data_IF_736822131129
#
_entry.id   IF_736822131129
#
_cell.length_a   1.000
_cell.length_b   1.000
_cell.length_c   1.000
_cell.angle_alpha   90.00
_cell.angle_beta   90.00
_cell.angle_gamma   90.00
#
_symmetry.space_group_name_H-M   'P 1'
#
loop_
_entity.id
_entity.type
_entity.pdbx_description
1 polymer ?
#
# COMPACT_ATOMS: atom_id res chain seq x y z
N UNK A 1 -10.09 31.18 -17.28
CA UNK A 1 -8.23 30.36 -17.70
C UNK A 1 -8.66 28.73 -17.28
N UNK A 2 -8.27 27.94 -18.18
CA UNK A 2 -8.77 26.47 -17.47
C UNK A 2 -7.71 25.90 -17.17
N UNK A 3 -7.76 25.24 -16.10
CA UNK A 3 -7.09 24.63 -14.69
C UNK A 3 -6.34 23.01 -15.60
N UNK A 4 -7.18 22.56 -15.74
CA UNK A 4 -6.77 21.45 -16.94
C UNK A 4 -5.78 21.75 -17.75
N UNK A 5 -4.52 20.96 -17.95
CA UNK A 5 -3.26 21.35 -19.03
C UNK A 5 -3.26 19.80 -19.74
N UNK A 6 -2.55 20.09 -20.84
CA UNK A 6 -2.05 18.77 -21.20
C UNK A 6 -1.14 17.70 -20.59
N UNK A 7 -1.26 16.60 -20.68
CA UNK A 7 -0.37 15.47 -20.08
C UNK A 7 0.73 15.47 -20.24
N UNK A 8 1.85 16.13 -21.05
CA UNK A 8 2.83 16.20 -20.91
C UNK A 8 3.11 17.35 -19.92
N UNK A 9 2.22 18.38 -19.53
CA UNK A 9 2.69 19.33 -18.53
C UNK A 9 2.89 18.63 -16.91
N UNK A 10 2.11 17.75 -17.14
CA UNK A 10 2.21 16.98 -15.52
C UNK A 10 2.90 16.04 -15.44
N UNK A 11 3.61 15.55 -16.73
CA UNK A 11 4.69 15.21 -16.81
C UNK A 11 6.08 15.23 -16.76
N UNK A 12 6.40 16.62 -17.39
CA UNK A 12 7.40 17.39 -17.02
C UNK A 12 7.47 18.05 -15.46
N UNK A 13 6.44 18.48 -15.19
CA UNK A 13 6.37 18.72 -13.60
C UNK A 13 6.43 17.89 -12.27
N UNK A 14 6.36 16.35 -12.56
CA UNK A 14 6.25 15.60 -11.92
C UNK A 14 7.78 15.02 -11.89
N UNK A 15 8.20 14.58 -13.08
CA UNK A 15 10.10 14.57 -13.25
C UNK A 15 10.62 15.63 -12.76
N UNK A 16 10.03 16.87 -12.77
CA UNK A 16 10.78 17.94 -12.10
C UNK A 16 10.66 17.49 -10.58
N UNK A 17 9.86 17.41 -10.27
CA UNK A 17 9.94 17.01 -8.38
C UNK A 17 10.68 15.76 -8.49
N UNK A 18 10.88 14.96 -9.11
CA UNK A 18 11.59 13.37 -8.89
C UNK A 18 12.79 13.92 -8.88
N UNK A 19 13.52 14.93 -9.68
CA UNK A 19 14.71 15.38 -9.95
C UNK A 19 15.01 15.98 -8.62
N UNK A 20 14.31 16.84 -8.12
CA UNK A 20 14.49 17.92 -7.06
C UNK A 20 14.46 16.78 -5.95
N UNK A 21 13.77 15.80 -5.84
CA UNK A 21 13.76 14.92 -4.68
C UNK A 21 15.33 14.09 -4.80
N UNK A 22 15.79 13.70 -6.07
CA UNK A 22 16.97 12.81 -5.86
C UNK A 22 17.97 13.88 -5.71
N UNK A 23 18.34 14.73 -5.74
CA UNK A 23 18.96 15.58 -5.25
C UNK A 23 19.01 15.94 -4.35
N UNK A 24 17.71 16.34 -3.45
CA UNK A 24 17.97 16.49 -1.97
C UNK A 24 18.34 15.40 -1.73
N UNK A 25 18.55 14.12 -2.02
CA UNK A 25 18.85 12.61 -1.15
C UNK A 25 20.59 12.80 -1.56
N UNK A 26 20.83 13.03 -2.44
CA UNK A 26 22.58 12.95 -2.54
C UNK A 26 22.96 13.48 -1.91
N UNK A 27 22.42 15.17 -1.56
CA UNK A 27 23.06 16.48 -0.99
C UNK A 27 22.75 16.14 0.28
N UNK A 28 21.60 15.22 1.15
CA UNK A 28 21.70 14.93 2.35
C UNK A 28 22.32 13.64 2.59
N UNK A 29 22.74 12.70 1.86
CA UNK A 29 23.75 11.82 2.33
C UNK A 29 25.35 12.70 2.42
N UNK A 30 25.76 13.39 1.29
CA UNK A 30 26.98 14.15 1.33
C UNK A 30 27.06 15.43 2.69
N UNK A 31 26.10 15.73 3.26
CA UNK A 31 26.42 16.95 4.14
C UNK A 31 26.05 16.35 5.57
N UNK A 32 24.57 15.73 5.59
CA UNK A 32 24.00 15.71 6.81
C UNK A 32 24.46 14.61 7.26
N UNK A 33 25.19 13.17 7.06
CA UNK A 33 24.85 12.23 7.24
C UNK A 33 26.88 11.77 8.30
N UNK A 34 27.08 11.73 9.54
CA UNK A 34 28.38 11.51 9.54
C UNK A 34 28.09 10.06 9.88
N UNK A 35 29.72 9.76 9.71
CA UNK A 35 29.97 8.38 9.20
C UNK A 35 31.41 8.36 10.11
N UNK A 36 31.15 9.02 10.86
CA UNK A 36 32.56 8.97 12.37
C UNK A 36 32.06 7.55 13.56
N UNK A 37 30.85 6.59 13.23
CA UNK A 37 30.88 5.62 13.60
C UNK A 37 30.16 4.97 13.26
N UNK A 38 31.06 4.56 11.83
CA UNK A 38 30.50 3.80 10.30
C UNK A 38 31.16 2.33 10.72
N UNK A 39 31.17 1.67 10.59
CA UNK A 39 31.66 -0.23 10.61
C UNK A 39 32.96 0.00 9.93
N UNK A 40 34.33 -0.90 10.82
CA UNK A 40 35.38 -0.46 10.32
C UNK A 40 36.01 -0.05 8.98
N UNK A 41 35.32 -1.98 8.13
CA UNK A 41 35.89 -1.08 6.91
C UNK A 41 35.06 0.36 5.97
N UNK A 42 34.33 0.72 6.67
CA UNK A 42 33.90 2.41 5.89
C UNK A 42 34.69 3.47 7.07
N UNK A 43 35.79 3.73 7.86
CA UNK A 43 36.40 4.12 9.07
C UNK A 43 37.40 4.76 7.77
N UNK A 44 37.71 6.23 7.94
CA UNK A 44 38.62 6.90 7.59
C UNK A 44 38.45 7.47 6.18
N UNK A 45 38.82 8.68 5.45
CA UNK A 45 38.23 9.76 4.47
C UNK A 45 37.70 8.94 3.36
N UNK A 46 38.63 8.15 2.70
CA UNK A 46 38.13 7.13 1.50
C UNK A 46 37.06 6.02 2.31
N UNK A 47 37.24 5.53 3.45
CA UNK A 47 36.02 4.60 3.52
C UNK A 47 35.05 5.26 3.93
N UNK A 48 34.90 6.59 4.09
CA UNK A 48 33.29 7.58 4.16
C UNK A 48 32.74 7.68 2.87
N UNK A 49 33.59 7.90 2.21
CA UNK A 49 33.49 8.87 0.35
C UNK A 49 32.56 6.95 -0.09
N UNK A 50 33.17 6.40 0.08
CA UNK A 50 32.54 4.73 0.12
C UNK A 50 31.24 4.25 0.60
N UNK A 51 31.16 5.09 1.89
CA UNK A 51 29.50 4.17 2.34
C UNK A 51 28.68 5.61 2.20
N UNK A 52 29.48 6.84 1.56
CA UNK A 52 28.29 7.53 1.12
C UNK A 52 27.81 7.03 -0.55
N UNK A 53 29.03 6.87 -0.93
CA UNK A 53 28.33 5.87 -2.56
C UNK A 53 27.37 5.27 -1.92
N UNK A 54 27.81 3.98 -1.42
CA UNK A 54 26.71 3.24 -1.33
C UNK A 54 25.56 3.48 -0.86
N UNK A 55 25.48 4.64 0.66
CA UNK A 55 24.47 5.13 0.98
C UNK A 55 23.40 5.77 0.31
N UNK A 56 23.62 6.46 -0.48
CA UNK A 56 23.23 7.06 -1.80
C UNK A 56 22.49 6.22 -2.66
N UNK A 57 23.23 5.62 -2.94
CA UNK A 57 22.88 4.80 -4.32
C UNK A 57 21.72 3.51 -3.99
N UNK A 58 21.91 3.00 -3.05
CA UNK A 58 20.74 2.38 -2.09
C UNK A 58 19.35 3.30 -1.61
N UNK A 59 19.54 4.91 -1.29
CA UNK A 59 18.23 5.60 -1.30
C UNK A 59 17.98 5.94 -2.06
N UNK A 60 18.81 6.16 -3.67
CA UNK A 60 18.30 6.85 -4.82
C UNK A 60 17.75 5.32 -5.78
N UNK A 61 18.48 4.04 -5.35
CA UNK A 61 17.25 3.11 -6.02
C UNK A 61 15.81 2.91 -5.50
N UNK A 62 15.38 2.75 -4.14
CA UNK A 62 14.00 3.45 -3.43
C UNK A 62 13.50 4.02 -4.13
N UNK A 63 14.16 5.30 -3.95
CA UNK A 63 13.48 6.76 -4.09
C UNK A 63 13.16 6.78 -6.03
N UNK A 64 13.96 6.65 -6.90
CA UNK A 64 13.62 6.38 -8.09
C UNK A 64 12.45 5.14 -8.66
N UNK A 65 12.84 4.06 -7.81
CA UNK A 65 12.08 2.98 -8.26
C UNK A 65 10.21 3.55 -7.51
N UNK A 66 9.92 3.92 -5.74
CA UNK A 66 9.00 4.62 -5.81
C UNK A 66 8.03 5.58 -6.56
N UNK A 67 9.23 6.58 -6.80
CA UNK A 67 8.66 7.68 -7.93
C UNK A 67 8.35 7.09 -9.42
N UNK A 68 9.07 6.06 -9.82
CA UNK A 68 8.54 5.53 -10.66
C UNK A 68 7.13 4.69 -10.94
N UNK A 69 7.37 3.92 -9.72
CA UNK A 69 5.63 3.24 -9.00
C UNK A 69 4.41 4.43 -9.54
N UNK A 70 4.50 5.08 -8.30
CA UNK A 70 3.65 6.07 -8.35
C UNK A 70 3.17 7.29 -9.06
N UNK A 71 4.05 7.66 -10.61
CA UNK A 71 3.76 8.44 -11.33
C UNK A 71 2.68 8.01 -11.86
N UNK A 72 2.34 7.46 -12.64
CA UNK A 72 1.01 7.26 -13.69
C UNK A 72 -0.60 7.73 -12.93
N UNK A 73 -0.35 7.39 -11.12
CA UNK A 73 -1.82 7.85 -10.32
C UNK A 73 -1.33 8.67 -10.02
N UNK A 74 -0.14 9.81 -9.70
CA UNK A 74 -0.27 11.42 -9.45
C UNK A 74 -0.84 11.90 -10.46
N UNK A 75 0.01 11.59 -11.38
CA UNK A 75 -0.59 12.35 -13.01
C UNK A 75 -2.05 12.07 -13.09
N UNK A 76 -2.55 11.00 -13.04
CA UNK A 76 -3.97 10.70 -13.16
C UNK A 76 -4.90 12.22 -11.85
N UNK A 77 -3.98 11.80 -10.32
CA UNK A 77 -4.95 12.82 -9.42
C UNK A 77 -4.82 13.92 -9.70
N UNK A 78 -3.70 14.45 -10.43
CA UNK A 78 -3.62 15.96 -10.72
C UNK A 78 -4.63 16.36 -11.85
N UNK A 79 -4.53 15.63 -12.76
CA UNK A 79 -5.24 16.05 -13.79
C UNK A 79 -6.34 16.23 -13.57
N UNK A 80 -7.06 14.97 -12.78
CA UNK A 80 -8.86 14.79 -12.56
C UNK A 80 -8.56 15.91 -11.42
N UNK A 81 -8.29 16.39 -10.42
CA UNK A 81 -8.50 17.67 -9.54
C UNK A 81 -8.60 18.71 -10.28
N UNK A 82 -7.65 18.77 -11.48
CA UNK A 82 -7.91 20.15 -12.25
C UNK A 82 -8.94 20.48 -13.16
N UNK A 83 -8.95 18.88 -13.86
CA UNK A 83 -10.90 18.34 -14.58
C UNK A 83 -11.68 19.35 -13.55
N UNK A 84 -12.32 18.86 -12.71
CA UNK A 84 -12.94 19.30 -10.93
C UNK A 84 -12.72 20.37 -10.97
N UNK A 85 -11.75 21.16 -10.53
CA UNK A 85 -11.50 22.94 -10.79
C UNK A 85 -12.23 23.14 -11.59
N UNK A 86 -12.20 23.09 -12.84
CA UNK A 86 -12.80 23.56 -13.85
C UNK A 86 -14.06 23.22 -14.32
N UNK A 87 -14.61 22.02 -14.05
CA UNK A 87 -15.81 21.44 -14.09
C UNK A 87 -16.92 22.18 -13.18
N UNK A 88 -16.03 22.44 -11.37
CA UNK A 88 -16.86 23.56 -10.69
C UNK A 88 -17.01 25.49 -11.08
N UNK A 89 -16.26 25.79 -11.75
CA UNK A 89 -16.34 26.92 -12.43
C UNK A 89 -17.20 26.84 -13.54
N UNK A 90 -17.46 25.74 -14.73
CA UNK A 90 -18.51 25.93 -15.45
C UNK A 90 -19.68 25.90 -14.93
N UNK A 91 -20.50 24.76 -13.79
CA UNK A 91 -21.07 24.33 -13.34
C UNK A 91 -21.63 25.46 -12.86
N UNK A 92 -20.93 26.57 -12.13
CA UNK A 92 -21.61 27.49 -10.82
C UNK A 92 -22.26 28.85 -11.83
N UNK A 93 -22.89 28.88 -11.27
CA UNK A 93 -24.31 29.45 -11.65
C UNK A 93 -23.79 31.10 -10.89
N UNK A 94 -23.95 32.00 -11.98
CA UNK A 94 -23.37 33.38 -11.80
C UNK A 94 -25.02 34.18 -11.08
N UNK A 95 -24.88 34.70 -9.98
CA UNK A 95 -25.66 35.52 -9.44
C UNK A 95 -26.42 36.39 -10.19
N UNK A 96 -27.87 37.00 -10.77
CA UNK A 96 -28.51 37.57 -11.52
C UNK A 96 -29.11 38.98 -10.41
N UNK A 97 -28.99 39.27 -11.00
CA UNK A 97 -29.87 41.02 -10.52
C UNK A 97 -28.64 41.84 -9.73
N UNK A 98 -27.55 41.61 -9.55
CA UNK A 98 -26.58 41.93 -8.77
C UNK A 98 -26.44 43.69 -9.40
N UNK A 99 -27.26 44.68 -7.98
CA UNK A 99 -27.09 45.94 -8.29
C UNK A 99 -26.15 46.45 -7.45
N UNK A 100 -25.67 47.64 -8.40
CA UNK A 100 -24.99 48.91 -7.52
C UNK A 100 -25.55 49.58 -6.26
N UNK A 101 -25.19 49.29 -4.94
CA UNK A 101 -25.26 49.63 -3.71
C UNK A 101 -24.97 51.39 -3.76
N UNK A 102 -24.71 51.72 -4.51
CA UNK A 102 -24.72 53.31 -4.53
C UNK A 102 -25.58 54.05 -5.96
N UNK A 103 -25.51 53.40 -6.91
CA UNK A 103 -26.12 54.34 -7.78
C UNK A 103 -27.83 53.06 -8.17
N UNK A 104 -27.90 52.31 -7.77
CA UNK A 104 -28.77 51.21 -7.99
C UNK A 104 -29.05 50.36 -9.51
N UNK A 105 -27.57 50.76 -10.00
CA UNK A 105 -27.64 49.95 -11.74
C UNK A 105 -27.25 48.57 -11.42
N UNK A 106 -28.20 47.68 -12.09
CA UNK A 106 -27.85 46.36 -12.25
C UNK A 106 -25.75 46.77 -12.59
N UNK A 107 -25.07 45.14 -11.82
CA UNK A 107 -23.47 45.22 -12.26
C UNK A 107 -23.45 44.07 -13.27
N UNK A 108 -22.33 44.37 -13.87
CA UNK A 108 -21.61 42.97 -14.80
C UNK A 108 -20.76 42.59 -14.02
N UNK A 109 -20.80 41.39 -13.96
CA UNK A 109 -19.73 39.84 -13.86
C UNK A 109 -18.76 40.28 -15.06
N UNK A 110 -17.00 40.31 -13.94
CA UNK A 110 -15.93 40.52 -14.82
C UNK A 110 -14.90 39.13 -14.99
N UNK A 111 -15.17 38.88 -13.61
CA UNK A 111 -14.17 37.52 -13.34
C UNK A 111 -15.42 36.37 -12.50
N UNK A 112 -14.76 35.49 -12.95
CA UNK A 112 -15.27 34.26 -12.05
C UNK A 112 -13.51 33.22 -11.94
N UNK A 113 -13.84 32.76 -10.34
CA UNK A 113 -11.98 32.52 -10.03
C UNK A 113 -12.52 31.94 -8.74
N UNK A 114 -11.96 30.39 -8.65
CA UNK A 114 -11.69 29.66 -7.51
C UNK A 114 -11.01 30.27 -6.57
N UNK A 115 -11.72 30.38 -5.36
CA UNK A 115 -10.55 31.18 -4.15
C UNK A 115 -11.09 30.35 -3.21
N UNK A 116 -9.66 29.74 -2.08
CA UNK A 116 -10.10 29.37 -1.05
C UNK A 116 -10.21 30.22 0.34
N UNK A 117 -11.15 29.75 1.04
CA UNK A 117 -11.15 30.57 2.17
C UNK A 117 -11.93 29.14 3.26
N UNK A 118 -11.01 29.60 4.55
CA UNK A 118 -11.40 28.44 5.57
C UNK A 118 -11.43 27.53 5.40
N UNK A 119 -10.51 27.13 4.26
CA UNK A 119 -10.29 25.16 3.84
C UNK A 119 -11.33 24.95 2.88
N UNK A 120 -11.81 26.01 2.45
CA UNK A 120 -13.51 25.59 1.13
C UNK A 120 -12.98 26.39 -0.45
N UNK A 121 -12.53 25.72 -1.27
CA UNK A 121 -12.67 26.16 -2.31
C UNK A 121 -14.06 26.29 -2.87
N UNK A 122 -14.13 27.73 -3.52
CA UNK A 122 -15.51 28.37 -3.62
C UNK A 122 -15.39 28.84 -4.80
N UNK A 123 -16.57 29.18 -5.66
CA UNK A 123 -16.40 30.10 -6.94
C UNK A 123 -16.75 31.61 -6.51
N UNK A 124 -15.89 32.38 -7.31
CA UNK A 124 -16.19 33.94 -6.67
C UNK A 124 -15.96 34.88 -7.66
N UNK A 125 -17.52 35.34 -7.62
CA UNK A 125 -17.98 36.26 -8.83
C UNK A 125 -17.47 37.84 -8.58
N UNK A 126 -16.53 38.64 -9.55
CA UNK A 126 -16.15 39.92 -9.13
C UNK A 126 -17.75 40.58 -10.33
N UNK A 127 -18.50 41.19 -9.83
CA UNK A 127 -19.10 42.83 -10.44
C UNK A 127 -18.15 43.55 -10.27
N UNK A 128 -18.63 44.34 -11.93
CA UNK A 128 -18.17 45.78 -11.75
C UNK A 128 -19.23 46.45 -12.01
N UNK A 129 -19.60 47.71 -11.81
CA UNK A 129 -20.17 48.94 -11.95
C UNK A 129 -20.21 49.65 -13.26
N UNK A 130 -20.54 49.53 -14.12
CA UNK A 130 -20.56 50.28 -15.45
C UNK A 130 -20.07 51.86 -14.87
N UNK A 131 -21.35 52.11 -14.65
CA UNK A 131 -21.69 54.04 -14.42
C UNK A 131 -20.07 54.58 -13.23
N UNK A 132 -20.39 54.14 -11.65
CA UNK A 132 -19.72 54.47 -10.73
C UNK A 132 -18.08 53.44 -10.50
N UNK A 133 -18.04 53.04 -11.15
CA UNK A 133 -16.45 51.89 -11.49
C UNK A 133 -16.34 50.93 -10.14
N UNK A 134 -17.49 50.88 -9.01
CA UNK A 134 -17.30 50.15 -7.98
C UNK A 134 -17.51 49.22 -7.93
N UNK A 135 -16.77 48.18 -7.27
CA UNK A 135 -17.10 46.74 -7.30
C UNK A 135 -17.47 45.92 -6.20
N UNK A 136 -18.57 44.74 -6.36
CA UNK A 136 -18.71 43.54 -5.54
C UNK A 136 -18.36 42.27 -5.78
N UNK A 137 -17.70 41.59 -4.58
CA UNK A 137 -17.35 40.38 -5.14
C UNK A 137 -18.54 39.46 -4.38
N UNK A 138 -19.23 38.39 -5.19
CA UNK A 138 -19.98 37.57 -4.46
C UNK A 138 -20.09 35.89 -4.77
N UNK A 139 -20.11 35.05 -3.71
CA UNK A 139 -20.12 33.56 -4.10
C UNK A 139 -20.90 33.18 -4.91
N UNK A 140 -20.99 31.75 -5.50
CA UNK A 140 -21.69 31.35 -6.01
C UNK A 140 -23.36 30.69 -5.52
N UNK A 141 -23.36 30.82 -4.01
CA UNK A 141 -24.63 31.20 -3.79
C UNK A 141 -25.22 32.27 -3.16
N UNK A 142 -25.01 33.65 -4.04
CA UNK A 142 -25.62 34.85 -3.44
C UNK A 142 -24.92 35.49 -2.33
N UNK A 143 -24.00 35.07 -1.73
CA UNK A 143 -23.23 35.56 -0.25
C UNK A 143 -22.37 36.75 -0.87
N UNK A 144 -22.45 37.91 0.04
CA UNK A 144 -21.52 38.92 -0.58
C UNK A 144 -20.24 38.36 -0.09
N UNK A 145 -18.66 38.51 -0.35
CA UNK A 145 -17.79 38.05 0.24
C UNK A 145 -17.35 39.36 0.93
N UNK A 146 -16.77 38.84 2.06
CA UNK A 146 -16.15 39.69 3.01
C UNK A 146 -15.35 39.82 2.95
N UNK A 147 -14.56 40.99 3.07
CA UNK A 147 -13.04 41.36 3.20
C UNK A 147 -12.89 41.39 4.46
N UNK A 148 -13.25 41.33 5.41
CA UNK A 148 -12.89 41.16 6.93
C UNK A 148 -12.14 40.10 7.19
N UNK A 149 -10.91 40.25 7.84
CA UNK A 149 -10.28 39.14 8.43
C UNK A 149 -9.84 39.58 9.76
N UNK A 150 -10.43 38.59 10.22
CA UNK A 150 -10.39 38.75 11.78
C UNK A 150 -9.01 38.08 12.23
N UNK A 151 -8.53 38.62 13.45
CA UNK A 151 -7.33 38.43 14.06
C UNK A 151 -6.96 36.72 14.70
N UNK A 152 -5.83 36.51 14.15
CA UNK A 152 -5.55 35.16 14.12
C UNK A 152 -5.46 34.47 16.15
N UNK A 153 -5.11 35.97 16.42
CA UNK A 153 -4.95 35.56 17.78
C UNK A 153 -6.15 35.80 18.77
N UNK A 154 -7.33 36.77 18.73
CA UNK A 154 -8.08 37.29 19.27
C UNK A 154 -9.39 36.97 18.70
N UNK A 155 -9.62 36.63 17.44
CA UNK A 155 -10.70 36.91 16.33
C UNK A 155 -11.30 38.32 16.49
N UNK A 156 -10.41 39.20 17.00
CA UNK A 156 -11.11 40.82 16.76
C UNK A 156 -11.33 41.66 15.07
N UNK A 157 -11.87 41.46 14.83
CA UNK A 157 -11.70 42.17 13.00
C UNK A 157 -10.51 43.23 12.96
N UNK A 158 -10.03 42.58 12.28
CA UNK A 158 -8.39 43.99 11.71
C UNK A 158 -9.09 44.66 11.11
N UNK A 159 -7.79 45.88 10.98
CA UNK A 159 -8.31 47.38 10.55
C UNK A 159 -7.21 47.33 9.43
N UNK A 160 -6.90 47.53 8.14
CA UNK A 160 -6.41 47.71 6.90
C UNK A 160 -6.07 49.07 6.56
N UNK A 161 -4.38 49.66 6.40
CA UNK A 161 -4.05 50.43 5.61
C UNK A 161 -3.41 49.95 4.82
N UNK A 162 -3.15 50.84 3.40
CA UNK A 162 -2.87 50.43 2.23
C UNK A 162 -1.90 51.62 2.07
N UNK A 163 -0.46 51.64 1.57
CA UNK A 163 0.04 52.85 1.25
C UNK A 163 0.89 52.20 0.06
N UNK A 164 0.94 53.45 -1.18
CA UNK A 164 1.42 52.98 -2.61
C UNK A 164 2.57 53.86 -2.61
N UNK A 165 3.91 52.72 -2.71
CA UNK A 165 4.99 53.53 -2.91
C UNK A 165 5.58 53.39 -4.20
N UNK A 166 5.17 53.90 -5.42
CA UNK A 166 5.35 53.64 -6.51
C UNK A 166 5.02 52.56 -7.51
N UNK A 167 5.14 51.45 -7.40
CA UNK A 167 4.51 50.11 -7.95
C UNK A 167 4.46 49.04 -6.89
N UNK A 168 4.94 49.35 -5.68
CA UNK A 168 4.46 48.43 -4.22
C UNK A 168 3.86 49.19 -3.57
N UNK A 169 3.03 48.33 -3.51
CA UNK A 169 1.67 48.37 -2.38
C UNK A 169 2.25 47.55 -1.45
N UNK A 170 1.87 48.67 0.20
CA UNK A 170 2.21 48.08 1.12
C UNK A 170 1.14 47.92 1.69
N UNK A 171 0.16 46.45 2.16
CA UNK A 171 -0.78 46.40 2.98
C UNK A 171 0.08 45.95 4.08
N UNK A 172 -0.64 47.02 5.44
CA UNK A 172 -0.71 46.73 7.06
C UNK A 172 -2.04 46.08 7.68
N UNK A 173 -2.64 45.25 8.41
CA UNK A 173 -3.78 45.12 9.04
C UNK A 173 -2.88 45.10 10.44
N UNK A 174 -3.77 45.41 11.08
CA UNK A 174 -3.89 45.91 12.55
C UNK A 174 -4.78 45.37 13.24
N UNK A 175 -4.82 44.50 13.87
CA UNK A 175 -5.96 44.23 15.52
C UNK A 175 -5.88 45.26 16.37
N UNK A 176 -6.92 45.99 16.47
CA UNK A 176 -7.12 47.19 17.55
C UNK A 176 -6.72 46.59 19.12
N UNK A 177 -7.56 45.34 19.44
CA UNK A 177 -7.91 44.66 20.55
C UNK A 177 -5.92 44.38 21.08
N UNK A 178 -5.13 43.62 20.21
CA UNK A 178 -4.05 42.24 21.04
C UNK A 178 -3.12 43.56 19.81
N UNK A 179 -3.08 44.37 19.25
CA UNK A 179 -1.87 45.35 18.51
C UNK A 179 -1.20 44.39 17.55
N UNK A 180 -1.64 42.87 17.28
CA UNK A 180 -1.05 41.80 16.70
C UNK A 180 -1.37 43.00 15.27
N UNK A 181 0.24 42.97 14.45
CA UNK A 181 0.05 43.75 13.21
C UNK A 181 0.71 42.97 12.54
N UNK A 182 0.35 42.86 11.37
CA UNK A 182 0.97 42.13 9.64
C UNK A 182 1.06 42.99 8.66
N UNK A 183 2.10 42.76 8.20
CA UNK A 183 2.47 43.95 6.92
C UNK A 183 2.66 42.76 5.43
N UNK A 184 2.32 43.21 4.27
CA UNK A 184 2.02 42.42 3.27
C UNK A 184 2.90 43.41 2.12
N UNK A 185 3.73 43.29 1.05
CA UNK A 185 4.02 44.11 -0.14
C UNK A 185 3.42 43.63 -1.10
N UNK A 186 2.60 44.13 -2.09
CA UNK A 186 2.55 43.88 -3.31
C UNK A 186 3.03 44.78 -4.60
N UNK A 187 4.42 44.07 -5.58
CA UNK A 187 4.98 44.76 -6.12
C UNK A 187 4.44 44.47 -7.47
N UNK A 188 4.14 45.42 -7.92
CA UNK A 188 3.19 45.17 -9.45
C UNK A 188 3.95 45.62 -10.39
N UNK A 189 5.33 45.88 -10.18
CA UNK A 189 6.91 45.95 -11.00
C UNK A 189 7.07 44.68 -10.96
N UNK A 190 7.25 44.18 -10.32
CA UNK A 190 8.19 42.90 -10.36
C UNK A 190 7.63 41.67 -11.17
N UNK A 191 8.25 41.98 -12.30
CA UNK A 191 8.04 40.78 -12.93
C UNK A 191 8.65 39.53 -12.41
N UNK A 192 7.83 38.44 -12.33
CA UNK A 192 8.98 37.05 -11.34
C UNK A 192 10.09 36.78 -13.33
N UNK A 193 11.17 37.14 -12.90
CA UNK A 193 12.30 36.45 -14.21
C UNK A 193 11.78 34.81 -13.93
N UNK A 194 11.25 35.02 -15.66
CA UNK A 194 11.45 32.75 -15.72
C UNK A 194 12.13 32.31 -14.63
N UNK A 195 11.70 31.23 -13.94
CA UNK A 195 12.33 30.26 -13.25
C UNK A 195 14.05 30.53 -13.79
N UNK A 196 15.06 30.09 -13.40
CA UNK A 196 16.69 29.81 -14.31
C UNK A 196 16.15 28.67 -14.53
N UNK A 197 16.64 28.27 -15.98
CA UNK A 197 16.40 27.20 -16.85
C UNK A 197 18.10 26.33 -16.26
N UNK A 198 17.39 25.25 -15.26
CA UNK A 198 18.34 24.40 -14.63
C UNK A 198 19.23 23.78 -15.77
N UNK A 199 20.39 23.99 -16.07
CA UNK A 199 21.57 23.43 -17.33
C UNK A 199 21.09 21.78 -17.23
N UNK A 200 21.37 21.47 -15.87
CA UNK A 200 21.31 20.26 -15.05
C UNK A 200 20.60 18.97 -15.61
N UNK A 201 19.01 20.00 -16.03
CA UNK A 201 17.68 18.79 -15.57
C UNK A 201 18.03 17.70 -16.46
N UNK A 202 18.07 18.00 -18.03
CA UNK A 202 17.59 17.00 -18.87
C UNK A 202 18.49 16.02 -18.21
N UNK A 203 19.93 15.87 -18.00
CA UNK A 203 21.23 15.31 -17.50
C UNK A 203 20.63 14.11 -16.37
N UNK A 204 19.91 15.07 -15.26
CA UNK A 204 19.53 14.59 -14.10
C UNK A 204 18.42 13.47 -14.12
N UNK A 205 17.09 14.02 -15.08
CA UNK A 205 16.22 13.49 -15.60
C UNK A 205 16.24 12.23 -16.04
N UNK A 206 17.59 11.91 -16.66
CA UNK A 206 17.88 10.65 -17.47
C UNK A 206 18.50 10.03 -16.63
N UNK A 207 19.00 10.48 -15.34
CA UNK A 207 19.68 9.58 -13.95
C UNK A 207 18.72 9.35 -13.49
N UNK A 208 17.50 9.88 -13.07
CA UNK A 208 16.59 9.79 -11.88
C UNK A 208 15.28 9.05 -12.12
N UNK A 209 14.92 9.62 -13.57
CA UNK A 209 13.66 9.43 -13.73
C UNK A 209 13.57 8.14 -14.52
N UNK A 210 13.36 7.22 -14.36
CA UNK A 210 13.94 5.69 -14.45
C UNK A 210 12.44 5.34 -16.41
N UNK A 211 13.38 4.69 -16.93
CA UNK A 211 12.58 4.09 -18.17
C UNK A 211 11.84 3.22 -17.57
N UNK A 212 10.91 2.62 -18.37
CA UNK A 212 9.70 1.60 -18.57
C UNK A 212 10.17 0.54 -18.01
N UNK A 213 11.46 0.06 -18.34
CA UNK A 213 12.26 -1.25 -17.93
C UNK A 213 12.36 -1.45 -16.66
N UNK A 214 13.55 -0.54 -16.80
CA UNK A 214 14.55 -0.43 -15.32
C UNK A 214 12.71 -0.13 -13.74
N UNK A 215 12.45 0.89 -14.27
CA UNK A 215 10.96 1.18 -13.33
C UNK A 215 10.36 -0.35 -13.19
N UNK A 216 10.04 -1.28 -14.12
CA UNK A 216 9.25 -2.65 -14.26
C UNK A 216 10.33 -3.92 -13.20
N UNK A 217 11.47 -3.34 -13.82
CA UNK A 217 12.39 -4.45 -12.75
C UNK A 217 12.00 -3.87 -11.36
N UNK A 218 12.46 -2.85 -10.61
CA UNK A 218 11.84 -2.29 -9.49
C UNK A 218 10.81 -2.80 -8.64
N UNK A 219 9.92 -3.05 -9.59
CA UNK A 219 8.62 -3.31 -9.02
C UNK A 219 8.35 -4.83 -9.18
N UNK A 220 8.88 -5.62 -9.38
CA UNK A 220 8.84 -7.02 -9.67
C UNK A 220 9.95 -7.63 -8.45
N UNK A 221 11.02 -7.31 -8.56
CA UNK A 221 12.07 -7.40 -7.64
C UNK A 221 11.48 -6.79 -6.01
N UNK A 222 10.53 -5.77 -5.94
CA UNK A 222 9.79 -5.08 -4.34
C UNK A 222 8.60 -6.24 -4.23
N UNK A 223 8.02 -6.79 -5.15
CA UNK A 223 6.85 -8.39 -4.89
C UNK A 223 7.53 -9.35 -4.22
N UNK A 224 8.79 -9.65 -5.01
CA UNK A 224 9.75 -11.05 -4.78
C UNK A 224 10.05 -10.75 -3.63
N UNK A 225 10.33 -9.34 -2.84
CA UNK A 225 11.00 -9.39 -1.50
C UNK A 225 9.44 -8.86 -0.55
N UNK A 226 8.80 -8.58 -0.96
CA UNK A 226 7.34 -8.57 -0.23
C UNK A 226 6.41 -9.99 0.04
N UNK A 227 6.45 -10.94 -1.10
CA UNK A 227 6.85 -12.21 -0.76
C UNK A 227 7.52 -13.39 -0.12
N UNK A 228 8.81 -12.96 0.00
CA UNK A 228 9.94 -13.40 1.01
C UNK A 228 9.31 -13.21 2.23
N UNK A 229 9.13 -11.92 2.28
CA UNK A 229 9.18 -11.36 3.80
C UNK A 229 7.13 -12.09 4.39
N UNK A 230 6.63 -12.12 3.40
CA UNK A 230 5.26 -12.88 4.21
C UNK A 230 5.59 -14.01 4.40
N UNK A 231 6.14 -15.28 3.68
CA UNK A 231 6.68 -16.23 3.92
C UNK A 231 7.82 -16.75 5.31
N UNK A 232 8.56 -15.67 5.30
CA UNK A 232 9.15 -15.68 6.72
C UNK A 232 8.54 -15.48 8.16
N UNK A 233 7.30 -14.52 7.87
CA UNK A 233 6.40 -14.29 8.76
C UNK A 233 5.16 -15.06 8.87
N UNK A 234 5.01 -15.98 7.96
CA UNK A 234 3.90 -17.69 8.36
C UNK A 234 5.06 -18.15 8.90
N UNK A 235 6.06 -18.71 8.26
CA UNK A 235 6.93 -19.65 9.07
C UNK A 235 6.73 -18.90 10.64
N UNK A 236 7.45 -17.72 11.31
CA UNK A 236 7.28 -17.02 12.35
C UNK A 236 6.43 -17.47 13.25
N UNK A 237 4.88 -17.18 12.33
CA UNK A 237 3.80 -17.00 13.39
C UNK A 237 3.74 -18.42 13.52
N UNK A 238 3.45 -19.41 12.42
CA UNK A 238 3.19 -20.60 12.63
C UNK A 238 4.27 -21.59 12.54
N UNK A 239 5.22 -20.99 13.02
CA UNK A 239 6.58 -21.90 13.92
C UNK A 239 5.99 -23.43 14.71
N UNK A 240 4.96 -23.36 15.55
CA UNK A 240 4.37 -24.81 16.28
C UNK A 240 4.15 -26.26 15.19
N UNK A 241 3.42 -25.47 14.11
CA UNK A 241 3.03 -25.97 12.85
C UNK A 241 4.19 -26.61 11.79
N UNK A 242 5.17 -25.95 11.59
CA UNK A 242 6.27 -25.84 11.10
C UNK A 242 7.16 -27.16 11.79
N UNK A 243 7.50 -27.20 12.85
CA UNK A 243 8.18 -27.73 14.08
C UNK A 243 7.39 -29.10 14.17
N UNK A 244 6.51 -29.17 14.60
CA UNK A 244 5.35 -30.58 13.78
C UNK A 244 5.57 -31.08 12.43
N UNK A 245 5.11 -30.73 11.61
CA UNK A 245 5.60 -30.85 10.21
C UNK A 245 7.27 -31.61 9.91
N UNK A 246 7.89 -31.03 10.28
CA UNK A 246 9.14 -31.45 10.46
C UNK A 246 9.39 -32.67 10.85
N UNK A 247 8.86 -33.13 12.19
CA UNK A 247 8.87 -34.44 12.81
C UNK A 247 7.93 -35.12 12.02
N UNK A 248 7.08 -35.33 11.02
CA UNK A 248 6.22 -36.19 10.45
C UNK A 248 7.21 -37.14 9.57
N UNK A 249 7.28 -38.63 10.40
CA UNK A 249 7.92 -39.83 9.36
C UNK A 249 7.17 -39.46 7.74
N UNK A 250 7.92 -39.86 6.93
CA UNK A 250 7.70 -39.96 5.69
C UNK A 250 8.06 -41.21 5.73
N UNK A 251 6.92 -41.89 5.22
CA UNK A 251 6.86 -43.56 4.91
C UNK A 251 6.88 -43.73 3.56
N UNK A 252 7.53 -44.30 2.75
CA UNK A 252 7.10 -45.12 1.20
C UNK A 252 5.70 -45.91 1.46
N UNK A 253 5.25 -46.73 0.33
CA UNK A 253 4.18 -47.64 0.87
C UNK A 253 4.69 -48.89 1.51
N UNK A 254 6.15 -49.29 0.84
CA UNK A 254 7.15 -50.61 1.36
C UNK A 254 6.84 -50.27 3.06
N UNK A 255 7.19 -49.16 3.36
CA UNK A 255 7.38 -48.83 5.40
C UNK A 255 6.73 -48.76 6.15
N UNK A 256 5.31 -48.58 5.56
CA UNK A 256 3.83 -48.47 5.79
C UNK A 256 3.08 -50.07 6.02
N UNK A 257 3.78 -51.11 5.24
CA UNK A 257 3.23 -52.18 5.49
C UNK A 257 4.32 -53.22 6.43
N UNK A 258 5.65 -52.62 6.61
CA UNK A 258 6.51 -52.85 7.82
C UNK A 258 5.76 -52.95 8.90
N UNK A 259 5.52 -51.36 9.00
CA UNK A 259 4.90 -51.22 10.21
C UNK A 259 3.66 -51.69 10.55
N UNK A 260 2.70 -51.77 9.64
CA UNK A 260 1.20 -51.90 10.20
C UNK A 260 1.47 -53.85 10.11
N UNK A 261 1.90 -54.34 9.41
CA UNK A 261 2.17 -55.78 9.34
C UNK A 261 2.02 -56.54 11.27
N UNK A 262 3.13 -56.30 11.77
CA UNK A 262 2.75 -56.79 13.07
C UNK A 262 2.16 -56.27 14.35
N UNK A 263 1.56 -55.20 14.05
CA UNK A 263 0.92 -54.55 14.85
C UNK A 263 -0.38 -54.84 14.82
N UNK A 264 -1.05 -55.32 13.34
CA UNK A 264 -2.50 -55.85 13.22
C UNK A 264 -2.40 -57.35 13.27
N UNK A 265 -1.07 -58.18 13.17
CA UNK A 265 -1.21 -59.48 13.36
C UNK A 265 -1.16 -60.17 14.81
N UNK A 266 -0.52 -59.39 15.81
CA UNK A 266 -0.42 -59.18 16.81
C UNK A 266 -2.02 -58.68 17.78
N UNK A 267 -2.56 -58.03 17.04
CA UNK A 267 -4.17 -57.40 17.27
C UNK A 267 -5.23 -58.28 17.07
N UNK A 268 -4.70 -59.28 16.12
CA UNK A 268 -5.62 -60.65 15.86
C UNK A 268 -6.25 -60.25 14.54
N UNK A 269 -5.83 -59.59 13.58
CA UNK A 269 -5.97 -58.88 12.01
C UNK A 269 -4.97 -59.84 11.22
N UNK A 270 -5.33 -60.56 10.10
CA UNK A 270 -4.32 -61.47 9.48
C UNK A 270 -4.68 -60.59 8.05
N UNK A 271 -3.91 -61.38 6.93
CA UNK A 271 -4.16 -61.20 5.12
C UNK A 271 -4.42 -59.63 5.18
N UNK A 272 -3.49 -58.75 6.08
CA UNK A 272 -3.37 -57.71 4.96
C UNK A 272 -2.58 -57.16 3.71
N UNK A 273 -3.59 -56.85 3.15
CA UNK A 273 -3.38 -57.06 1.78
C UNK A 273 -3.79 -55.27 1.70
N UNK A 274 -2.51 -54.41 0.58
CA UNK A 274 -2.64 -53.47 -0.07
C UNK A 274 -3.25 -53.27 -1.57
N UNK A 275 -4.22 -52.58 -1.82
CA UNK A 275 -5.02 -52.95 -3.29
C UNK A 275 -3.94 -51.68 -4.03
N UNK A 276 -4.41 -50.98 -4.83
CA UNK A 276 -4.15 -50.50 -6.48
C UNK A 276 -3.64 -49.11 -5.92
N UNK A 277 -2.77 -48.02 -5.90
CA UNK A 277 -2.58 -47.31 -5.55
C UNK A 277 -3.16 -46.38 -6.64
N UNK A 278 -3.90 -44.97 -6.05
CA UNK A 278 -4.63 -43.51 -6.73
C UNK A 278 -3.89 -42.89 -6.39
N UNK A 279 -3.10 -41.67 -7.37
CA UNK A 279 -2.56 -40.65 -7.47
C UNK A 279 -3.13 -39.44 -7.83
N UNK A 280 -3.56 -39.05 -6.96
CA UNK A 280 -4.07 -37.33 -7.05
C UNK A 280 -3.71 -36.43 -6.24
N UNK A 281 -4.19 -35.58 -5.37
CA UNK A 281 -3.69 -34.89 -4.26
C UNK A 281 -2.89 -35.73 -3.10
N UNK A 282 -2.25 -36.61 -3.68
CA UNK A 282 -1.81 -37.69 -2.66
C UNK A 282 -1.92 -38.87 -3.29
N UNK A 283 -1.15 -40.09 -2.64
CA UNK A 283 -1.23 -41.11 -2.81
C UNK A 283 -2.34 -42.32 -1.88
N UNK A 284 -3.73 -42.21 -2.53
CA UNK A 284 -4.70 -43.05 -1.64
C UNK A 284 -4.29 -44.81 -1.76
N UNK A 285 -4.53 -45.49 -1.23
CA UNK A 285 -4.46 -46.87 -1.20
C UNK A 285 -5.61 -47.80 -0.67
N UNK A 286 -6.38 -48.89 -0.91
CA UNK A 286 -7.44 -49.32 -0.30
C UNK A 286 -6.58 -50.42 0.39
N UNK A 287 -7.06 -51.08 1.63
CA UNK A 287 -6.66 -52.24 2.38
C UNK A 287 -7.37 -52.90 2.22
N UNK A 288 -7.31 -54.21 2.39
CA UNK A 288 -8.15 -55.64 3.30
C UNK A 288 -7.17 -56.16 3.59
N UNK A 289 -8.05 -56.95 5.16
CA UNK A 289 -7.67 -57.83 6.10
C UNK A 289 -9.12 -58.67 6.72
N UNK A 290 -8.63 -59.75 7.62
CA UNK A 290 -9.24 -60.55 7.68
C UNK A 290 -9.50 -61.13 9.20
N UNK A 291 -10.43 -60.54 10.59
CA UNK A 291 -10.42 -60.60 11.61
C UNK A 291 -10.64 -61.94 11.44
N UNK A 292 -9.34 -62.46 13.00
CA UNK A 292 -9.73 -64.20 13.75
C UNK A 292 -10.27 -64.41 14.33
N UNK A 293 -10.89 -63.60 15.39
CA UNK A 293 -11.26 -63.18 16.50
C UNK A 293 -12.99 -63.37 16.67
N UNK A 294 -13.53 -64.68 16.55
CA UNK A 294 -14.60 -65.09 16.58
C UNK A 294 -15.71 -64.28 18.11
N UNK A 295 -15.09 -64.00 19.29
CA UNK A 295 -15.62 -63.57 19.80
C UNK A 295 -16.05 -61.96 20.13
N UNK A 296 -15.16 -60.66 18.64
CA UNK A 296 -15.84 -59.71 18.45
C UNK A 296 -16.84 -59.33 17.72
N UNK A 297 -17.47 -58.54 18.24
CA UNK A 297 -18.74 -58.00 17.35
C UNK A 297 -18.38 -57.41 16.35
N UNK A 298 -19.16 -57.21 15.08
CA UNK A 298 -18.61 -56.25 13.77
C UNK A 298 -18.19 -54.95 13.87
N UNK A 299 -18.96 -54.29 14.47
CA UNK A 299 -18.76 -52.68 15.16
C UNK A 299 -17.46 -52.43 16.15
N UNK A 300 -17.48 -53.76 16.86
CA UNK A 300 -16.21 -53.62 17.93
C UNK A 300 -14.61 -53.70 17.16
N UNK A 301 -15.11 -54.82 15.99
CA UNK A 301 -13.84 -54.82 15.16
C UNK A 301 -13.51 -53.46 14.33
N UNK A 302 -14.54 -53.18 13.89
CA UNK A 302 -14.32 -52.39 12.81
C UNK A 302 -13.43 -50.46 13.86
N UNK A 303 -14.33 -50.86 15.12
CA UNK A 303 -13.62 -49.69 15.79
C UNK A 303 -12.18 -50.03 16.48
N UNK A 304 -12.19 -50.75 16.86
CA UNK A 304 -11.10 -51.32 17.24
C UNK A 304 -9.96 -51.39 16.00
N UNK A 305 -10.12 -51.84 15.27
CA UNK A 305 -9.27 -51.66 13.76
C UNK A 305 -8.62 -49.93 13.79
N UNK A 306 -10.21 -49.24 13.45
CA UNK A 306 -10.32 -47.60 13.38
C UNK A 306 -9.46 -47.00 13.97
N UNK A 307 -9.17 -47.00 15.38
CA UNK A 307 -8.16 -46.56 16.30
C UNK A 307 -6.50 -46.91 16.00
N UNK A 308 -6.81 -48.47 16.40
CA UNK A 308 -4.88 -49.12 16.09
C UNK A 308 -4.91 -48.50 15.39
N UNK A 309 -5.11 -48.37 13.77
CA UNK A 309 -4.19 -47.45 12.63
C UNK A 309 -4.45 -46.25 13.04
N UNK A 310 -4.95 -45.09 13.49
CA UNK A 310 -5.15 -44.30 13.57
C UNK A 310 -3.94 -43.55 14.67
N UNK A 311 -3.64 -44.76 15.72
CA UNK A 311 -2.69 -44.35 16.50
C UNK A 311 -1.43 -44.48 16.38
N UNK A 312 -1.11 -45.95 15.07
CA UNK A 312 0.26 -45.99 14.68
C UNK A 312 0.56 -44.87 13.49
N UNK A 313 -0.76 -44.96 12.92
CA UNK A 313 -0.11 -43.59 11.85
C UNK A 313 0.05 -41.98 12.34
N UNK A 314 -0.25 -41.59 13.69
CA UNK A 314 -0.37 -40.43 13.91
C UNK A 314 0.80 -39.64 13.88
N UNK A 315 2.13 -40.65 13.98
CA UNK A 315 3.28 -39.36 13.43
C UNK A 315 4.19 -39.46 12.06
N UNK A 316 3.09 -40.22 11.32
CA UNK A 316 3.45 -40.44 10.02
C UNK A 316 3.04 -39.45 8.74
N UNK A 317 3.01 -39.58 7.65
CA UNK A 317 2.40 -38.87 6.55
C UNK A 317 1.69 -39.38 6.17
N UNK A 318 0.91 -40.57 6.42
CA UNK A 318 -0.73 -41.50 6.38
C UNK A 318 -1.39 -41.20 7.22
N UNK A 319 -2.76 -41.45 6.60
CA UNK A 319 -3.57 -41.02 7.38
C UNK A 319 -4.99 -42.03 6.85
N UNK A 320 -5.97 -42.70 7.82
CA UNK A 320 -7.27 -43.21 7.67
C UNK A 320 -8.29 -42.36 7.06
N UNK A 321 -8.66 -42.68 5.75
CA UNK A 321 -9.75 -41.86 5.29
C UNK A 321 -11.04 -41.68 5.89
N UNK A 322 -12.01 -40.22 5.71
CA UNK A 322 -13.36 -40.12 6.66
C UNK A 322 -14.27 -41.72 6.05
N UNK A 323 -13.86 -42.30 5.33
CA UNK A 323 -14.82 -43.43 4.67
C UNK A 323 -14.60 -44.63 5.91
N UNK A 324 -13.71 -44.40 6.57
CA UNK A 324 -13.60 -45.78 7.57
C UNK A 324 -13.29 -46.88 7.39
N UNK A 325 -13.78 -47.37 8.54
CA UNK A 325 -13.65 -49.12 7.99
C UNK A 325 -14.62 -49.73 8.11
N UNK A 326 -14.79 -50.72 6.77
CA UNK A 326 -16.23 -51.30 6.90
C UNK A 326 -15.91 -52.67 6.97
N UNK A 327 -17.07 -53.45 7.64
CA UNK A 327 -16.81 -55.10 7.85
C UNK A 327 -17.90 -55.75 7.42
N UNK A 328 -17.39 -56.93 6.77
CA UNK A 328 -18.15 -57.83 5.75
C UNK A 328 -17.97 -59.07 6.03
N UNK A 329 -18.59 -59.64 6.66
CA UNK A 329 -18.25 -61.44 6.62
C UNK A 329 -17.20 -61.47 7.00
N UNK A 330 -16.50 -60.86 8.08
CA UNK A 330 -15.47 -61.50 8.83
C UNK A 330 -13.91 -60.34 7.93
N UNK A 331 -14.58 -59.80 6.64
CA UNK A 331 -13.39 -59.09 6.15
C UNK A 331 -13.36 -57.80 6.94
N UNK A 332 -12.23 -56.81 6.76
CA UNK A 332 -12.37 -55.49 7.11
C UNK A 332 -11.75 -55.04 5.87
N UNK A 333 -11.98 -53.77 5.19
CA UNK A 333 -11.43 -52.91 4.34
C UNK A 333 -12.19 -51.69 4.70
N UNK A 334 -11.13 -50.82 4.13
CA UNK A 334 -10.79 -49.14 4.07
C UNK A 334 -9.68 -48.67 3.01
N UNK A 335 -9.49 -47.44 3.09
CA UNK A 335 -8.52 -46.59 2.58
C UNK A 335 -7.22 -45.69 3.29
N UNK A 336 -6.49 -45.78 3.04
CA UNK A 336 -5.25 -44.89 3.87
C UNK A 336 -4.68 -43.85 2.51
N UNK A 337 -4.52 -42.62 3.32
CA UNK A 337 -4.23 -41.61 1.96
C UNK A 337 -2.92 -41.21 2.61
N UNK A 338 -1.81 -40.89 1.98
CA UNK A 338 -0.41 -40.82 2.00
C UNK A 338 -0.18 -39.37 1.78
N UNK A 339 0.14 -38.45 1.95
CA UNK A 339 0.82 -37.30 1.07
C UNK A 339 2.23 -36.78 1.16
N UNK A 340 2.32 -36.05 0.66
CA UNK A 340 4.14 -35.62 0.12
C UNK A 340 4.26 -34.22 0.12
N UNK A 341 5.51 -33.35 -0.06
CA UNK A 341 5.25 -32.08 0.24
C UNK A 341 5.20 -31.27 1.33
N UNK A 342 6.19 -30.21 1.49
CA UNK A 342 6.17 -29.42 2.87
C UNK A 342 4.49 -28.70 3.07
N UNK A 343 4.01 -28.16 1.93
CA UNK A 343 2.89 -27.62 2.05
C UNK A 343 1.85 -28.27 3.03
N UNK A 344 1.81 -30.32 2.23
CA UNK A 344 1.22 -30.82 2.58
C UNK A 344 1.00 -31.42 3.99
N UNK A 345 2.32 -31.49 4.28
CA UNK A 345 2.82 -32.27 5.69
C UNK A 345 2.44 -30.54 7.20
N UNK A 346 2.48 -30.12 5.82
CA UNK A 346 2.42 -28.36 6.94
C UNK A 346 0.54 -28.59 7.30
N UNK A 347 -0.23 -29.08 6.27
CA UNK A 347 -1.34 -28.90 6.87
C UNK A 347 -2.09 -30.28 7.78
N UNK A 348 -1.58 -30.94 7.71
CA UNK A 348 -1.20 -32.13 8.40
C UNK A 348 -0.96 -32.14 9.98
N UNK A 349 -0.06 -30.88 9.98
CA UNK A 349 0.92 -31.16 10.97
C UNK A 349 -0.40 -29.47 11.82
N UNK A 350 -0.73 -28.58 10.89
CA UNK A 350 -1.98 -27.82 11.63
C UNK A 350 -3.59 -28.50 12.04
N UNK A 351 -3.69 -29.51 11.06
CA UNK A 351 -4.76 -30.75 11.24
C UNK A 351 -4.59 -31.18 12.83
N UNK A 352 -3.67 -31.46 12.64
CA UNK A 352 -3.20 -32.02 14.36
C UNK A 352 -3.13 -31.80 15.01
N UNK A 353 -2.60 -30.12 15.36
CA UNK A 353 -2.57 -29.14 16.15
C UNK A 353 -4.12 -28.57 17.13
N UNK A 354 -4.98 -28.18 15.83
CA UNK A 354 -5.78 -27.91 15.71
C UNK A 354 -6.83 -29.17 16.71
N UNK A 355 -6.87 -30.12 16.65
CA UNK A 355 -7.49 -31.42 16.92
C UNK A 355 -6.73 -31.96 18.56
N UNK A 356 -5.87 -31.24 18.82
CA UNK A 356 -5.80 -31.39 20.55
C UNK A 356 -6.54 -30.88 21.32
N UNK A 357 -7.47 -31.27 22.28
CA UNK A 357 -8.45 -30.93 22.84
C UNK A 357 -8.05 -29.83 24.25
#
# INVERSE_FOLDING_TARGET
MTNLREKEYYEALYDKLTVEDCRRVEESVNNNIDFSDAPEEFQGEEGHERGRHVLSGLMLYFKKGEAFRKKSDTIHDWMARDRAKDEQLYKAIQPTEVICLHCGLTMTSKSRELVEREGQERVLFMFKCSNCKRARAIWEGGAEWDPRNPCPKCQTLMEHTDKRVGDVITTTETCPKCKHQESFDFDLGKTYPPEPVDPHFEEDRKKYCLSNEEGMEYVIQQDNIERLLNQIKDEKENKAAYDAAAKIQTLSVAQLQQLLNPILQKAGYINFALGKPEFMRGVAIEFAMQDTKTDRASHESSKFLKKLIEETLKETNWRLMNEGVTYRLGFLSGRLKGVEGEESLLELAKKSLKNIP
#
